data_IF_126758903804
#
_entry.id   IF_126758903804
#
_cell.length_a   1.000
_cell.length_b   1.000
_cell.length_c   1.000
_cell.angle_alpha   90.00
_cell.angle_beta   90.00
_cell.angle_gamma   90.00
#
_symmetry.space_group_name_H-M   'P 1'
#
loop_
_entity.id
_entity.type
_entity.pdbx_description
1 polymer ?
#
# COMPACT_ATOMS: atom_id res chain seq x y z
N UNK A 1 2.74 12.26 16.52
CA UNK A 1 3.29 11.25 16.15
C UNK A 1 2.90 10.89 15.09
N UNK A 2 1.74 11.25 14.37
CA UNK A 2 1.12 10.61 12.88
C UNK A 2 1.71 11.40 11.46
N UNK A 3 2.50 12.57 11.43
CA UNK A 3 3.17 13.44 10.56
C UNK A 3 4.81 12.92 9.78
N UNK A 4 5.61 11.69 10.64
CA UNK A 4 6.30 11.34 9.93
C UNK A 4 6.12 10.45 8.86
N UNK A 5 5.08 9.29 9.38
CA UNK A 5 5.15 8.49 8.24
C UNK A 5 4.67 8.74 6.99
N UNK A 6 3.53 9.95 6.78
CA UNK A 6 3.24 10.01 5.66
C UNK A 6 4.09 9.95 4.44
N UNK A 7 5.27 10.73 4.55
CA UNK A 7 6.34 11.01 3.83
C UNK A 7 6.88 9.74 3.43
N UNK A 8 7.16 9.09 4.52
CA UNK A 8 7.89 7.85 4.26
C UNK A 8 7.18 6.56 3.71
N UNK A 9 5.37 6.60 3.48
CA UNK A 9 4.63 6.14 2.78
C UNK A 9 4.49 6.24 1.13
N UNK A 10 4.75 7.86 0.89
CA UNK A 10 5.06 8.45 -0.31
C UNK A 10 6.35 7.90 -1.00
N UNK A 11 7.50 8.11 -0.57
CA UNK A 11 8.69 7.51 -0.85
C UNK A 11 8.98 5.98 -0.68
N UNK A 12 8.31 5.31 -0.23
CA UNK A 12 8.16 3.52 -0.49
C UNK A 12 7.32 3.71 -1.66
N UNK A 13 6.47 3.94 -1.79
CA UNK A 13 5.25 3.91 -3.01
C UNK A 13 5.58 4.25 -4.21
N UNK A 14 6.81 5.76 -4.31
CA UNK A 14 7.93 5.80 -5.71
C UNK A 14 8.89 4.86 -5.70
N UNK A 15 9.37 4.27 -4.49
CA UNK A 15 10.61 3.51 -4.53
C UNK A 15 10.07 2.13 -5.11
N UNK A 16 8.95 1.59 -4.58
CA UNK A 16 8.34 0.63 -4.96
C UNK A 16 7.45 0.47 -6.42
N UNK A 17 6.83 1.63 -7.12
CA UNK A 17 6.46 1.67 -8.33
C UNK A 17 7.95 1.35 -9.32
N UNK A 18 9.45 1.90 -9.47
CA UNK A 18 10.36 1.86 -9.96
C UNK A 18 11.05 0.56 -10.01
N UNK A 19 10.71 -0.49 -8.90
CA UNK A 19 10.91 -1.62 -8.46
C UNK A 19 10.26 -2.34 -9.84
N UNK A 20 8.86 -2.30 -9.45
CA UNK A 20 8.00 -3.03 -9.86
C UNK A 20 7.97 -2.73 -11.59
N UNK A 21 7.97 -1.55 -12.65
CA UNK A 21 8.19 -1.17 -13.72
C UNK A 21 9.75 -1.98 -14.41
N UNK A 22 10.74 -1.84 -13.48
CA UNK A 22 12.08 -2.50 -13.81
C UNK A 22 11.92 -4.32 -14.06
N UNK A 23 11.14 -4.76 -12.75
CA UNK A 23 10.62 -5.97 -12.68
C UNK A 23 10.05 -6.82 -13.84
N UNK A 24 9.01 -5.84 -14.17
CA UNK A 24 8.34 -6.01 -15.44
C UNK A 24 8.72 -5.75 -17.16
N UNK A 25 9.74 -4.72 -16.52
CA UNK A 25 10.74 -4.77 -17.91
C UNK A 25 11.49 -5.57 -18.11
N UNK A 26 11.78 -5.70 -16.98
CA UNK A 26 12.99 -7.51 -17.08
C UNK A 26 12.83 -8.52 -17.38
N UNK A 27 11.35 -8.84 -17.00
CA UNK A 27 10.50 -10.24 -17.01
C UNK A 27 10.11 -9.96 -18.97
N UNK A 28 9.51 -8.66 -19.40
CA UNK A 28 9.53 -9.01 -21.05
C UNK A 28 11.20 -9.20 -21.65
N UNK A 29 12.19 -8.56 -21.17
CA UNK A 29 13.27 -9.43 -22.22
C UNK A 29 13.88 -10.23 -21.92
N UNK A 30 14.36 -10.83 -20.23
CA UNK A 30 14.17 -12.31 -19.96
C UNK A 30 13.13 -13.37 -20.82
N UNK A 31 11.72 -12.83 -20.66
CA UNK A 31 11.04 -14.26 -21.05
C UNK A 31 10.30 -15.19 -19.84
N UNK A 32 11.19 -14.59 -18.53
CA UNK A 32 10.95 -15.62 -17.24
C UNK A 32 10.09 -15.21 -16.49
N UNK A 33 9.12 -16.61 -16.31
CA UNK A 33 8.12 -16.13 -15.75
C UNK A 33 7.99 -16.30 -14.13
N UNK A 34 9.32 -16.25 -14.06
CA UNK A 34 9.55 -16.01 -11.76
C UNK A 34 9.93 -14.55 -11.91
N UNK A 35 10.32 -13.84 -12.76
CA UNK A 35 10.68 -12.55 -13.16
C UNK A 35 9.36 -11.74 -12.85
N UNK A 36 8.59 -12.14 -13.88
CA UNK A 36 6.82 -11.90 -14.17
C UNK A 36 6.34 -11.76 -13.15
N UNK A 37 6.26 -13.03 -12.26
CA UNK A 37 5.77 -13.41 -10.88
C UNK A 37 6.37 -12.35 -9.83
N UNK A 38 7.44 -11.92 -9.59
CA UNK A 38 8.27 -10.83 -8.81
C UNK A 38 7.57 -9.62 -9.55
N UNK A 39 7.50 -9.04 -10.35
CA UNK A 39 6.45 -8.11 -10.91
C UNK A 39 5.20 -8.10 -10.32
N UNK A 40 4.36 -8.88 -10.67
CA UNK A 40 3.65 -8.65 -10.08
C UNK A 40 3.38 -8.60 -8.37
N UNK A 41 4.14 -9.29 -7.79
CA UNK A 41 4.21 -9.05 -6.26
C UNK A 41 4.87 -7.63 -5.97
N UNK A 42 5.52 -7.20 -6.77
CA UNK A 42 6.16 -5.49 -6.64
C UNK A 42 4.82 -4.45 -6.70
N UNK A 43 4.10 -5.24 -7.63
CA UNK A 43 2.92 -4.30 -8.10
C UNK A 43 1.60 -4.18 -6.69
N UNK A 44 1.63 -5.62 -6.35
CA UNK A 44 0.54 -5.68 -5.08
C UNK A 44 1.00 -5.16 -3.94
N UNK A 45 2.55 -5.26 -3.54
CA UNK A 45 3.30 -3.86 -2.20
C UNK A 45 3.29 -2.74 -2.90
N UNK A 46 2.84 -2.55 -4.13
CA UNK A 46 2.77 -1.07 -4.38
C UNK A 46 0.97 -0.67 -4.13
N UNK A 47 0.58 -1.52 -4.32
CA UNK A 47 -0.71 -1.71 -4.18
C UNK A 47 -1.23 -1.34 -2.61
N UNK A 48 -0.69 -2.08 -1.36
CA UNK A 48 -0.80 -1.84 -0.07
C UNK A 48 -0.37 -0.52 0.06
N UNK A 49 0.75 -0.23 -0.37
CA UNK A 49 0.94 1.93 0.35
C UNK A 49 0.01 2.35 -0.21
N UNK A 50 -0.61 2.34 -1.18
CA UNK A 50 -2.18 3.10 -1.39
C UNK A 50 -3.34 2.92 -0.84
N UNK A 51 -3.56 1.66 -0.10
CA UNK A 51 -4.58 1.10 0.86
C UNK A 51 -4.32 1.63 2.34
N UNK A 52 -2.93 1.63 2.87
CA UNK A 52 -2.24 2.53 3.86
C UNK A 52 -2.82 4.15 3.69
N UNK A 53 -2.42 4.53 2.53
CA UNK A 53 -2.33 6.40 2.39
C UNK A 53 -4.01 6.53 2.74
N UNK A 54 -5.28 5.51 1.82
CA UNK A 54 -6.50 5.69 1.52
C UNK A 54 -6.68 5.70 3.02
N UNK A 55 -6.22 4.30 3.92
CA UNK A 55 -6.62 4.34 5.43
C UNK A 55 -6.29 5.73 6.18
N UNK A 56 -5.23 5.85 6.00
CA UNK A 56 -4.95 7.30 6.49
C UNK A 56 -5.39 8.31 6.27
N UNK A 57 -6.02 8.66 5.26
CA UNK A 57 -7.14 9.81 4.45
C UNK A 57 -8.62 9.91 5.57
N UNK A 58 -9.12 8.32 5.03
CA UNK A 58 -10.63 7.91 5.95
C UNK A 58 -10.43 8.37 7.09
N UNK A 59 -9.35 7.74 8.17
CA UNK A 59 -8.77 8.04 9.33
C UNK A 59 -9.32 9.51 10.15
N UNK A 60 -8.94 10.43 9.09
CA UNK A 60 -8.80 11.98 9.50
C UNK A 60 -10.13 12.98 8.69
N UNK A 61 -11.27 11.87 8.72
CA UNK A 61 -12.50 11.99 8.48
C UNK A 61 -13.01 12.36 9.97
N UNK A 62 -13.57 13.80 10.00
CA UNK A 62 -14.47 14.29 11.43
C UNK A 62 -15.80 13.06 11.97
N UNK A 63 -15.57 13.53 12.92
CA UNK A 63 -16.85 12.75 13.56
C UNK A 63 -18.24 13.61 13.34
N UNK A 64 -19.11 12.41 12.92
CA UNK A 64 -20.31 13.05 12.57
C UNK A 64 -21.47 11.86 13.17
N UNK A 65 -22.98 12.32 12.99
CA UNK A 65 -24.04 11.20 14.20
C UNK A 65 -23.77 9.84 13.40
N UNK A 66 -23.50 9.18 13.04
CA UNK A 66 -23.32 7.88 12.62
C UNK A 66 -22.20 7.67 13.46
N UNK A 67 -20.81 8.12 13.70
CA UNK A 67 -19.65 8.16 14.15
C UNK A 67 -19.34 9.10 15.41
N UNK A 68 -19.68 9.02 16.33
CA UNK A 68 -19.89 10.39 17.52
C UNK A 68 -18.30 10.85 17.47
N UNK A 69 -17.66 9.26 17.91
CA UNK A 69 -16.34 9.33 18.28
C UNK A 69 -14.75 9.72 17.20
N UNK A 70 -15.24 9.85 16.47
CA UNK A 70 -14.72 10.10 14.77
C UNK A 70 -14.29 8.77 13.80
N UNK A 71 -13.31 8.99 13.17
CA UNK A 71 -13.15 7.88 12.27
C UNK A 71 -11.51 7.17 12.43
N UNK A 72 -10.75 8.08 13.86
CA UNK A 72 -9.64 7.45 13.86
C UNK A 72 -9.47 5.68 13.81
N UNK A 73 -10.11 5.16 14.12
CA UNK A 73 -9.82 3.80 14.31
C UNK A 73 -9.75 3.31 12.93
N UNK A 74 -10.19 3.43 11.47
CA UNK A 74 -9.78 2.97 10.68
C UNK A 74 -8.91 2.74 10.20
N UNK A 75 -7.89 3.33 10.80
CA UNK A 75 -6.47 3.25 10.27
C UNK A 75 -5.82 1.68 10.24
N UNK A 76 -6.47 1.21 11.70
CA UNK A 76 -6.41 -0.57 12.07
C UNK A 76 -6.59 -1.27 11.66
N UNK A 77 -7.96 -1.05 10.93
CA UNK A 77 -8.79 -1.90 9.59
C UNK A 77 -7.98 -2.11 8.91
N UNK A 78 -7.47 -1.01 8.04
CA UNK A 78 -6.65 -0.48 6.93
C UNK A 78 -5.51 -1.17 6.99
N UNK A 79 -4.62 -1.42 8.07
CA UNK A 79 -3.27 -1.80 8.45
C UNK A 79 -3.76 -3.22 8.47
N UNK A 80 -4.34 -3.81 9.15
CA UNK A 80 -5.06 -5.16 9.11
C UNK A 80 -5.43 -5.70 8.05
N UNK A 81 -6.61 -5.21 6.66
CA UNK A 81 -6.04 -6.06 5.70
C UNK A 81 -5.46 -5.88 5.10
N UNK A 82 -4.25 -4.88 4.79
CA UNK A 82 -2.66 -4.96 4.33
C UNK A 82 -1.99 -6.17 4.44
N UNK A 83 -1.89 -6.38 6.36
CA UNK A 83 -1.36 -7.48 6.82
C UNK A 83 -1.79 -8.60 6.52
N UNK A 84 -3.10 -8.95 5.70
CA UNK A 84 -3.72 -10.29 5.51
C UNK A 84 -2.83 -10.28 4.22
N UNK A 85 -2.93 -9.44 3.22
CA UNK A 85 -2.99 -9.13 2.11
C UNK A 85 -1.28 -9.65 1.72
N UNK A 86 -0.03 -9.38 2.38
CA UNK A 86 1.19 -9.58 2.71
C UNK A 86 1.21 -11.30 3.13
N UNK A 87 0.74 -11.33 4.27
CA UNK A 87 0.57 -12.82 4.09
C UNK A 87 -0.27 -13.84 3.27
N UNK A 88 -1.02 -13.61 2.63
CA UNK A 88 -1.44 -14.29 1.46
C UNK A 88 -0.68 -14.64 -0.10
N UNK A 89 -0.18 -13.86 -0.11
CA UNK A 89 1.06 -13.36 -1.57
C UNK A 89 2.07 -14.60 -1.20
#
# INVERSE_FOLDING_TARGET
>A
MASSSKKVIYAALIGNSLIAVTKFAASAITGSSVMLAEGIHSLVDTGNQGLLLYGLHRAKRPADDRYPFGYGKEIYFWSFAVAILVFAL
#
